data_IF_452379664428
#
_entry.id   IF_452379664428
#
_cell.length_a   1.000
_cell.length_b   1.000
_cell.length_c   1.000
_cell.angle_alpha   90.00
_cell.angle_beta   90.00
_cell.angle_gamma   90.00
#
_symmetry.space_group_name_H-M   'P 1'
#
loop_
_entity.id
_entity.type
_entity.pdbx_description
1 polymer ?
#
# COMPACT_ATOMS: atom_id res chain seq x y z
N UNK A 1 -32.51 7.68 12.42
CA UNK A 1 -31.56 8.55 11.94
C UNK A 1 -30.90 7.40 11.19
N UNK A 2 -30.20 7.35 9.94
CA UNK A 2 -30.00 6.08 9.41
C UNK A 2 -27.99 5.87 9.68
N UNK A 3 -27.37 4.80 10.21
CA UNK A 3 -26.27 4.58 9.57
C UNK A 3 -26.03 4.59 8.59
N UNK A 4 -24.76 5.41 8.26
CA UNK A 4 -24.37 5.34 6.71
C UNK A 4 -22.82 4.91 7.55
N UNK A 5 -22.76 3.54 6.86
CA UNK A 5 -21.23 2.94 6.96
C UNK A 5 -20.90 3.25 5.74
N UNK A 6 -19.85 4.45 5.35
CA UNK A 6 -19.03 4.21 4.33
C UNK A 6 -17.65 3.90 4.49
N UNK A 7 -17.87 2.48 4.35
CA UNK A 7 -16.41 1.61 3.58
C UNK A 7 -15.98 2.09 2.54
N UNK A 8 -14.88 3.41 3.08
CA UNK A 8 -13.91 4.07 1.69
C UNK A 8 -13.07 2.77 1.31
N UNK A 9 -12.84 2.43 0.78
CA UNK A 9 -11.44 1.64 -0.38
C UNK A 9 -10.74 2.88 -0.19
N UNK A 10 -9.66 2.79 0.36
CA UNK A 10 -8.78 4.07 -0.09
C UNK A 10 -8.15 3.41 -1.41
N UNK A 11 -7.81 4.40 -2.29
CA UNK A 11 -7.30 4.27 -3.57
C UNK A 11 -5.37 4.43 -2.73
N UNK A 12 -5.07 4.21 -1.64
CA UNK A 12 -3.69 3.76 -1.04
C UNK A 12 -3.23 2.40 -0.63
N UNK A 13 -2.22 2.01 -0.34
CA UNK A 13 -1.66 0.68 -0.08
C UNK A 13 -0.48 1.64 1.16
N UNK A 14 -0.57 1.10 1.85
CA UNK A 14 0.76 0.99 3.40
C UNK A 14 2.03 0.05 2.61
N UNK A 15 3.11 0.83 2.44
CA UNK A 15 4.21 0.00 2.24
C UNK A 15 5.17 0.48 3.28
N UNK A 16 5.66 -0.65 3.75
CA UNK A 16 6.73 -1.23 4.79
C UNK A 16 8.49 -1.11 4.36
N UNK A 17 8.86 -0.21 4.56
CA UNK A 17 10.39 -0.79 4.49
C UNK A 17 10.94 -1.72 5.36
N UNK A 18 11.71 -2.60 4.74
CA UNK A 18 12.24 -3.52 5.11
C UNK A 18 13.35 -3.30 6.08
N UNK A 19 14.21 -2.56 5.32
CA UNK A 19 15.60 -1.88 5.89
C UNK A 19 15.18 -1.30 7.27
N UNK A 20 13.97 -0.27 7.41
CA UNK A 20 14.33 0.77 8.64
C UNK A 20 12.97 0.53 9.36
N UNK A 21 12.19 -0.58 8.38
CA UNK A 21 10.51 -0.88 9.71
C UNK A 21 9.71 0.71 9.27
N UNK A 22 10.66 1.55 8.61
CA UNK A 22 9.63 2.91 8.09
C UNK A 22 8.10 2.35 7.27
N UNK A 23 6.91 3.03 7.49
CA UNK A 23 5.83 2.66 7.23
C UNK A 23 5.62 4.17 6.31
N UNK A 24 5.55 3.79 5.53
CA UNK A 24 4.96 4.76 3.83
C UNK A 24 3.57 4.33 2.90
N UNK A 25 2.35 5.62 3.67
CA UNK A 25 1.63 5.57 2.32
C UNK A 25 2.09 6.00 1.07
N UNK A 26 1.46 4.82 0.32
CA UNK A 26 1.86 5.32 -1.28
C UNK A 26 0.18 5.24 -2.33
N UNK A 27 0.13 6.18 -3.09
CA UNK A 27 -1.11 5.88 -3.65
C UNK A 27 -1.02 4.91 -4.95
N UNK A 28 -2.40 3.87 -5.14
CA UNK A 28 -1.74 2.62 -6.28
C UNK A 28 -2.43 3.31 -7.38
N UNK A 29 -1.45 3.62 -8.31
CA UNK A 29 -1.66 3.97 -9.75
C UNK A 29 -2.39 2.63 -10.55
N UNK A 30 -1.65 1.31 -10.56
CA UNK A 30 -2.27 0.17 -11.29
C UNK A 30 -1.89 -1.48 -10.07
N UNK A 31 -2.86 -1.98 -10.10
CA UNK A 31 -3.39 -3.02 -8.82
C UNK A 31 -3.17 -4.24 -10.31
N UNK A 32 -2.20 -5.42 -9.97
CA UNK A 32 -2.47 -6.58 -10.62
C UNK A 32 -2.19 -7.49 -9.23
N UNK A 33 -2.96 -8.49 -9.20
CA UNK A 33 -3.13 -9.80 -8.39
C UNK A 33 -2.11 -10.62 -8.60
N UNK A 34 -1.16 -10.97 -7.98
CA UNK A 34 -0.19 -11.78 -7.86
C UNK A 34 0.80 -11.80 -8.76
N UNK A 35 0.76 -10.50 -9.37
CA UNK A 35 1.63 -9.90 -10.38
C UNK A 35 3.06 -8.94 -10.01
N UNK A 36 2.28 -7.52 -10.29
CA UNK A 36 2.84 -6.37 -9.69
C UNK A 36 1.90 -5.66 -9.09
N UNK A 37 2.24 -4.36 -8.24
CA UNK A 37 1.34 -3.47 -7.57
C UNK A 37 2.90 -2.04 -8.28
N UNK A 38 2.10 -1.47 -9.10
CA UNK A 38 2.51 0.11 -9.06
C UNK A 38 1.92 1.05 -8.38
N UNK A 39 2.47 2.19 -7.32
CA UNK A 39 2.05 2.79 -6.47
C UNK A 39 2.87 3.60 -6.54
N UNK A 40 2.75 4.98 -5.91
CA UNK A 40 3.19 6.26 -5.88
C UNK A 40 3.37 6.72 -4.43
N UNK A 41 4.70 6.63 -3.68
CA UNK A 41 4.69 7.29 -2.45
C UNK A 41 5.06 9.60 -2.30
N UNK A 42 3.48 10.44 -1.47
CA UNK A 42 3.70 11.26 -1.70
C UNK A 42 3.69 11.96 -3.01
N UNK A 43 3.56 11.02 -4.34
CA UNK A 43 2.91 12.01 -5.37
C UNK A 43 4.38 12.31 -5.93
N UNK A 44 5.65 11.91 -5.29
CA UNK A 44 6.71 11.87 -5.94
C UNK A 44 7.09 10.67 -6.20
N UNK A 45 7.22 9.94 -5.87
CA UNK A 45 8.38 8.74 -6.00
C UNK A 45 7.34 7.56 -6.64
N UNK A 46 7.36 7.32 -7.77
CA UNK A 46 6.40 5.97 -8.06
C UNK A 46 7.54 4.68 -7.78
N UNK A 47 6.81 3.79 -7.20
CA UNK A 47 7.35 2.46 -6.64
C UNK A 47 7.01 1.49 -7.27
N UNK A 48 7.16 0.16 -8.06
CA UNK A 48 6.90 -0.78 -8.23
C UNK A 48 6.91 -2.19 -7.03
N UNK A 49 6.22 -2.73 -6.78
CA UNK A 49 5.99 -4.01 -6.28
C UNK A 49 5.65 -5.26 -6.65
N UNK A 50 6.71 -5.94 -6.47
CA UNK A 50 6.14 -7.66 -7.69
C UNK A 50 5.97 -8.56 -6.46
N UNK A 51 5.30 -8.91 -7.06
CA UNK A 51 4.62 -10.15 -5.98
C UNK A 51 5.63 -11.33 -5.98
N UNK A 52 6.23 -11.81 -4.65
CA UNK A 52 7.01 -12.58 -4.50
C UNK A 52 6.22 -13.82 -3.67
N UNK A 53 6.28 -14.70 -4.54
CA UNK A 53 5.91 -16.03 -3.85
C UNK A 53 6.41 -16.89 -2.61
N UNK A 54 7.47 -16.23 -2.25
CA UNK A 54 8.81 -17.10 -1.22
C UNK A 54 8.33 -16.37 -0.17
N UNK A 55 7.65 -14.86 -0.30
CA UNK A 55 7.37 -14.21 0.91
C UNK A 55 5.75 -13.59 1.12
N UNK A 56 5.27 -14.40 0.18
CA UNK A 56 3.88 -14.31 -0.02
C UNK A 56 2.97 -12.74 0.01
N UNK A 57 4.00 -11.55 -0.12
CA UNK A 57 4.29 -10.01 -0.69
C UNK A 57 4.32 -9.59 -1.52
N UNK A 58 3.83 -8.10 -1.96
CA UNK A 58 4.42 -7.45 -3.03
C UNK A 58 5.67 -6.90 -2.52
N UNK A 59 7.07 -7.24 -3.29
CA UNK A 59 8.23 -6.18 -2.88
C UNK A 59 8.94 -5.92 -3.52
N UNK A 60 9.19 -4.23 -4.07
CA UNK A 60 9.42 -3.35 -4.47
C UNK A 60 10.90 -2.61 -4.06
N UNK A 61 11.74 -2.15 -4.76
CA UNK A 61 12.48 -1.33 -3.93
C UNK A 61 12.53 0.19 -4.95
N UNK A 62 12.68 1.27 -3.98
CA UNK A 62 12.90 2.81 -4.41
C UNK A 62 13.80 3.74 -4.18
N UNK A 63 15.01 4.21 -4.86
CA UNK A 63 16.18 4.29 -3.46
C UNK A 63 16.83 4.07 -3.09
N UNK A 64 17.02 2.33 -3.23
CA UNK A 64 17.95 1.38 -2.93
C UNK A 64 17.55 0.97 -1.25
N UNK A 65 16.00 1.36 -0.98
CA UNK A 65 15.40 1.27 0.37
C UNK A 65 14.66 -0.16 -0.66
N UNK A 66 14.55 -1.24 0.21
CA UNK A 66 13.43 -2.42 -0.21
C UNK A 66 12.19 -2.55 0.43
N UNK A 67 10.93 -2.14 -0.23
CA UNK A 67 9.49 -2.11 0.27
C UNK A 67 9.22 -3.62 0.37
N UNK A 68 8.19 -3.32 1.15
CA UNK A 68 7.01 -4.82 1.27
C UNK A 68 5.79 -4.50 1.53
N UNK A 69 4.69 -4.68 0.53
CA UNK A 69 3.09 -4.65 0.93
C UNK A 69 2.09 -5.61 0.89
N UNK A 70 1.86 -5.56 2.29
CA UNK A 70 0.44 -6.71 1.80
C UNK A 70 -0.55 -6.76 0.32
N UNK A 71 -0.83 -5.44 -0.03
CA UNK A 71 -1.94 -4.84 -0.48
C UNK A 71 -2.40 -3.63 -0.54
N UNK A 72 -3.56 -2.95 -1.14
CA UNK A 72 -4.67 -2.14 -0.81
C UNK A 72 -4.94 -2.08 0.89
N UNK A 73 -4.70 -0.89 1.87
CA UNK A 73 -5.47 -1.27 3.07
C UNK A 73 -6.83 -0.40 3.39
N UNK A 74 -7.82 -1.12 3.25
CA UNK A 74 -8.94 -0.58 3.78
C UNK A 74 -9.12 -0.10 5.23
N UNK A 75 -9.54 1.26 5.11
CA UNK A 75 -9.14 1.96 6.10
C UNK A 75 -10.65 2.04 7.03
N UNK A 76 -11.09 1.35 8.08
CA UNK A 76 -12.69 1.45 8.98
C UNK A 76 -12.07 2.72 9.57
N UNK A 77 -11.87 4.26 9.03
CA UNK A 77 -12.20 5.49 10.35
C UNK A 77 -13.35 5.20 11.17
N UNK A 78 -12.95 5.28 12.67
CA UNK A 78 -13.77 5.00 13.56
C UNK A 78 -13.40 6.75 14.25
N UNK A 79 -14.11 7.43 13.49
CA UNK A 79 -14.30 8.69 13.99
C UNK A 79 -15.16 8.99 15.23
N UNK A 80 -14.68 9.10 16.63
CA UNK A 80 -15.36 9.62 17.46
C UNK A 80 -15.24 11.23 17.80
N UNK A 81 -16.53 11.61 17.30
CA UNK A 81 -16.86 12.93 18.44
C UNK A 81 -17.11 13.56 19.50
#
# INVERSE_FOLDING_TARGET
MPIVRETTFEDTCEIVGVKNGAKVTGEILTFREKDMIIATIQRSAKVTLRWQPHAEAYVGSLGGVEFQSEGPKSHSHRTRR
#
